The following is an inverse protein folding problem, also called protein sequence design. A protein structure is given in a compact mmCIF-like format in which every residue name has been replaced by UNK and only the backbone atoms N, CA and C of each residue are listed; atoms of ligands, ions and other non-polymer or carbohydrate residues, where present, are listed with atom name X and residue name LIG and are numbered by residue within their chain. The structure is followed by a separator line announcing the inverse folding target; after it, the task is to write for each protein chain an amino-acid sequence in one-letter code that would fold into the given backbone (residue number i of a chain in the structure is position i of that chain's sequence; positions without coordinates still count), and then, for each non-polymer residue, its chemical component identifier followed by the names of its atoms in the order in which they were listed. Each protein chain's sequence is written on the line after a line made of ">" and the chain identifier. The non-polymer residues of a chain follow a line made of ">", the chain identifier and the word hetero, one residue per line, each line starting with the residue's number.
data_IF_587678607187
#
_entry.id   IF_587678607187
#
_cell.length_a   1.000
_cell.length_b   1.000
_cell.length_c   1.000
_cell.angle_alpha   90.00
_cell.angle_beta   90.00
_cell.angle_gamma   90.00
#
_symmetry.space_group_name_H-M   'P 1'
#
loop_
_entity.id
_entity.type
_entity.pdbx_description
1 polymer ?
#
# COMPACT_ATOMS: atom_id res chain seq x y z
N UNK A 1 -6.23 -10.98 -5.49
CA UNK A 1 -6.98 -9.84 -5.56
C UNK A 1 -7.21 -9.51 -4.26
N UNK A 2 -6.77 -8.41 -3.35
CA UNK A 2 -7.04 -8.57 -2.04
C UNK A 2 -8.57 -7.47 -1.65
N UNK A 3 -9.65 -8.22 -1.62
CA UNK A 3 -11.00 -7.23 -1.62
C UNK A 3 -10.72 -6.59 -0.35
N UNK A 4 -10.14 -7.56 0.72
CA UNK A 4 -10.84 -6.76 1.89
C UNK A 4 -9.54 -5.76 1.91
N UNK A 5 -8.68 -5.17 1.12
CA UNK A 5 -8.17 -3.79 1.59
C UNK A 5 -8.17 -3.30 0.61
N UNK A 6 -9.50 -3.76 -0.66
CA UNK A 6 -10.00 -2.84 -1.29
C UNK A 6 -10.81 -2.44 -0.38
N UNK A 7 -11.88 -3.44 -0.02
CA UNK A 7 -12.93 -2.62 0.71
C UNK A 7 -12.79 -1.54 1.92
N UNK A 8 -11.50 -1.99 2.59
CA UNK A 8 -10.56 -0.90 3.60
C UNK A 8 -10.81 0.73 2.91
N UNK A 9 -9.63 0.39 2.19
CA UNK A 9 -9.77 1.84 1.17
C UNK A 9 -10.74 2.57 0.91
N UNK A 10 -11.76 2.20 0.25
CA UNK A 10 -13.14 2.79 0.50
C UNK A 10 -13.75 3.28 1.33
N UNK A 11 -13.62 3.03 2.10
CA UNK A 11 -14.45 2.91 3.69
C UNK A 11 -13.85 4.39 3.92
N UNK A 12 -12.59 3.80 4.40
CA UNK A 12 -11.56 4.42 5.46
C UNK A 12 -10.17 5.50 4.93
N UNK A 13 -10.09 5.01 3.68
CA UNK A 13 -8.93 5.69 3.17
C UNK A 13 -9.38 6.47 1.65
N UNK A 14 -10.18 6.56 1.29
CA UNK A 14 -10.61 7.13 -0.03
C UNK A 14 -9.80 7.61 -1.08
N UNK A 15 -9.15 8.63 -0.65
CA UNK A 15 -7.90 9.64 -0.56
C UNK A 15 -7.37 8.79 -1.61
N UNK A 16 -6.44 7.62 -1.32
CA UNK A 16 -5.64 7.15 -1.46
C UNK A 16 -5.79 6.35 -3.37
N UNK A 17 -7.18 6.14 -3.26
CA UNK A 17 -7.95 5.45 -4.65
C UNK A 17 -8.40 6.76 -5.40
N UNK A 18 -8.17 7.91 -5.15
CA UNK A 18 -8.46 9.40 -5.89
C UNK A 18 -6.73 9.44 -6.58
N UNK A 19 -5.90 9.90 -5.67
CA UNK A 19 -4.61 10.08 -5.89
C UNK A 19 -4.25 9.07 -6.88
N UNK A 20 -4.05 7.73 -6.77
CA UNK A 20 -3.67 6.89 -7.72
C UNK A 20 -4.27 6.94 -9.05
N UNK A 21 -6.22 7.54 -8.90
CA UNK A 21 -7.05 7.97 -10.14
C UNK A 21 -5.74 9.39 -10.64
N UNK A 22 -5.53 9.83 -10.42
CA UNK A 22 -5.16 11.00 -10.45
C UNK A 22 -3.67 11.01 -11.32
N UNK A 23 -2.82 10.28 -10.28
CA UNK A 23 -1.41 10.04 -10.58
C UNK A 23 -1.43 9.35 -12.38
N UNK A 24 -2.42 7.88 -12.19
CA UNK A 24 -2.86 7.60 -13.52
C UNK A 24 -3.66 8.78 -14.69
N UNK A 25 -3.84 9.98 -14.71
CA UNK A 25 -4.78 10.37 -15.16
C UNK A 25 -6.02 10.27 -15.48
N UNK A 26 -6.57 9.82 -14.92
CA UNK A 26 -8.28 8.69 -14.83
C UNK A 26 -9.05 9.65 -14.41
N UNK A 27 -10.56 9.74 -14.35
CA UNK A 27 -11.21 10.60 -13.31
C UNK A 27 -11.40 9.66 -12.17
N UNK A 28 -11.28 10.26 -11.26
CA UNK A 28 -11.33 9.51 -9.48
C UNK A 28 -13.09 8.84 -9.44
N UNK A 29 -14.19 9.91 -9.81
CA UNK A 29 -15.29 9.16 -9.82
C UNK A 29 -15.59 7.85 -10.10
N UNK A 30 -14.92 7.61 -11.46
CA UNK A 30 -15.13 6.50 -12.16
C UNK A 30 -14.47 5.07 -11.66
N UNK A 31 -13.17 5.66 -11.07
CA UNK A 31 -11.92 4.59 -10.58
C UNK A 31 -13.15 4.08 -9.46
N UNK A 32 -13.24 4.90 -8.66
CA UNK A 32 -14.40 5.04 -7.03
C UNK A 32 -15.29 3.72 -7.51
N UNK A 33 -16.38 4.05 -8.82
CA UNK A 33 -17.60 3.41 -9.21
C UNK A 33 -16.87 2.16 -9.37
N UNK A 34 -15.74 1.83 -10.03
CA UNK A 34 -15.37 0.64 -10.43
C UNK A 34 -14.77 -0.32 -9.13
N UNK A 35 -14.10 0.20 -8.50
CA UNK A 35 -14.06 -0.22 -6.88
C UNK A 35 -15.15 -0.71 -6.18
N UNK A 36 -16.12 0.18 -5.96
CA UNK A 36 -17.43 -0.87 -5.41
C UNK A 36 -17.86 -1.34 -6.25
N UNK A 37 -18.22 -1.47 -7.53
CA UNK A 37 -18.25 -2.34 -8.21
C UNK A 37 -17.76 -4.14 -7.92
N UNK A 38 -16.27 -3.67 -7.97
CA UNK A 38 -15.89 -5.25 -7.51
C UNK A 38 -15.44 -5.87 -6.57
N UNK A 39 -15.75 -4.62 -5.73
CA UNK A 39 -16.22 -4.86 -4.16
C UNK A 39 -17.46 -5.59 -4.09
N UNK A 40 -18.58 -5.20 -4.49
CA UNK A 40 -20.16 -5.81 -4.64
C UNK A 40 -20.15 -7.05 -5.38
N UNK A 41 -19.53 -7.22 -6.18
CA UNK A 41 -19.61 -8.10 -7.47
C UNK A 41 -18.47 -9.91 -6.92
N UNK A 42 -17.80 -9.20 -5.74
CA UNK A 42 -16.41 -10.23 -5.53
C UNK A 42 -15.41 -10.44 -6.58
N UNK A 43 -15.74 -9.72 -8.06
CA UNK A 43 -15.39 -10.25 -9.16
C UNK A 43 -15.07 -9.01 -10.56
N UNK A 44 -14.05 -9.58 -10.66
CA UNK A 44 -13.86 -8.66 -12.25
C UNK A 44 -14.34 -8.76 -13.49
N UNK A 45 -15.21 -10.28 -13.52
CA UNK A 45 -15.43 -10.51 -14.90
C UNK A 45 -16.58 -9.75 -15.90
N UNK A 46 -17.63 -9.15 -15.26
CA UNK A 46 -18.61 -8.03 -15.57
C UNK A 46 -17.86 -6.87 -15.47
N UNK A 47 -16.44 -6.82 -15.80
CA UNK A 47 -16.36 -5.04 -15.73
C UNK A 47 -16.02 -4.98 -17.48
N UNK A 48 -16.69 -4.14 -17.87
CA UNK A 48 -16.66 -3.82 -19.39
C UNK A 48 -14.98 -3.66 -19.44
N UNK A 49 -14.92 -3.53 -21.01
CA UNK A 49 -13.14 -3.14 -21.09
C UNK A 49 -12.35 -2.07 -20.72
N UNK A 50 -13.41 -0.63 -20.88
CA UNK A 50 -12.87 0.48 -20.31
C UNK A 50 -12.47 0.71 -18.55
N UNK A 51 -14.04 -0.52 -17.49
CA UNK A 51 -14.00 -0.30 -16.43
C UNK A 51 -12.65 -1.11 -15.81
N UNK A 52 -12.73 -2.56 -16.94
CA UNK A 52 -11.07 -3.45 -16.53
C UNK A 52 -9.86 -2.22 -16.96
N UNK A 53 -10.07 -1.51 -17.74
CA UNK A 53 -8.38 -0.51 -17.80
C UNK A 53 -8.61 0.31 -16.31
N UNK A 54 -9.71 1.25 -15.75
CA UNK A 54 -10.18 1.79 -14.78
C UNK A 54 -9.18 0.84 -13.58
N UNK A 55 -9.41 -0.50 -13.41
CA UNK A 55 -9.22 -1.22 -12.43
C UNK A 55 -7.65 -1.29 -12.34
N UNK A 56 -7.37 -1.76 -14.02
CA UNK A 56 -5.64 -2.42 -13.62
C UNK A 56 -4.81 -1.03 -13.25
N UNK A 57 -4.88 -0.05 -13.87
CA UNK A 57 -4.24 0.93 -14.06
C UNK A 57 -4.46 1.84 -12.09
N UNK A 58 -5.26 1.74 -11.91
CA UNK A 58 -5.78 2.71 -10.51
C UNK A 58 -6.39 1.90 -9.31
N UNK A 59 -6.49 1.11 -9.30
CA UNK A 59 -7.39 -0.30 -8.27
C UNK A 59 -6.22 -1.22 -7.83
N UNK A 60 -5.66 -1.92 -8.92
CA UNK A 60 -4.40 -2.81 -8.74
C UNK A 60 -3.41 -2.75 -8.32
N UNK A 61 -2.76 -1.98 -8.93
CA UNK A 61 -1.27 -1.50 -7.57
C UNK A 61 -1.61 -1.20 -6.52
N UNK A 62 -3.19 -1.07 -6.01
CA UNK A 62 -3.19 -0.84 -4.67
C UNK A 62 -3.42 -1.69 -3.35
N UNK A 63 -3.85 -2.93 -4.25
CA UNK A 63 -4.11 -4.02 -3.41
C UNK A 63 -3.35 -5.73 -3.80
N UNK A 64 -2.49 -5.36 -5.06
CA UNK A 64 -1.73 -7.01 -5.45
C UNK A 64 -0.06 -6.06 -5.85
N UNK A 65 0.75 -6.77 -5.51
CA UNK A 65 2.15 -6.21 -6.06
C UNK A 65 2.65 -5.11 -5.52
N UNK A 66 1.64 -4.38 -4.37
CA UNK A 66 2.22 -2.97 -3.56
C UNK A 66 3.89 -3.38 -3.07
N UNK A 67 4.53 -2.35 -3.35
CA UNK A 67 6.13 -2.57 -3.20
C UNK A 67 6.22 -2.48 -1.77
N UNK A 68 7.69 -2.91 -0.63
CA UNK A 68 7.90 -2.24 -0.10
C UNK A 68 8.67 -0.89 0.11
N UNK A 69 8.30 -0.07 1.38
CA UNK A 69 9.42 0.91 0.96
C UNK A 69 10.40 1.01 1.52
N UNK A 70 10.93 -0.11 2.10
CA UNK A 70 12.34 -0.43 3.05
C UNK A 70 12.30 0.63 4.56
N UNK A 71 13.03 0.17 5.21
CA UNK A 71 13.38 0.88 6.35
C UNK A 71 14.80 1.68 6.27
N UNK A 72 14.60 3.05 7.10
CA UNK A 72 15.39 3.96 7.19
C UNK A 72 16.48 3.56 8.15
N UNK A 73 17.71 4.08 8.23
CA UNK A 73 19.05 3.66 9.08
C UNK A 73 19.95 5.00 9.08
N UNK A 74 19.15 5.94 10.30
CA UNK A 74 19.91 6.99 11.01
C UNK A 74 20.96 7.39 10.87
N UNK A 75 21.96 6.25 11.18
CA UNK A 75 23.12 6.12 11.59
C UNK A 75 24.00 5.61 10.43
N UNK A 76 23.44 5.22 8.81
CA UNK A 76 24.59 4.67 7.76
C UNK A 76 24.89 6.33 7.43
N UNK A 77 25.76 6.35 7.28
CA UNK A 77 26.72 8.08 6.72
C UNK A 77 25.74 9.01 6.99
N UNK A 78 25.88 10.64 7.08
CA UNK A 78 26.35 11.80 7.16
C UNK A 78 24.92 12.06 7.13
N UNK A 79 23.70 11.53 6.71
CA UNK A 79 22.57 12.27 6.34
C UNK A 79 21.49 10.55 6.83
N UNK A 80 21.53 9.50 7.30
CA UNK A 80 21.14 8.18 6.80
C UNK A 80 20.67 7.51 5.72
N UNK A 81 20.78 6.41 5.68
CA UNK A 81 20.46 5.90 4.83
C UNK A 81 18.83 4.85 4.22
N UNK A 82 18.33 4.79 3.20
CA UNK A 82 16.92 3.89 2.88
C UNK A 82 17.36 2.78 2.38
N UNK A 83 17.51 1.45 2.78
CA UNK A 83 17.60 0.04 2.47
C UNK A 83 15.96 0.42 1.39
N UNK A 84 16.75 -0.25 0.22
CA UNK A 84 15.23 0.18 -1.19
C UNK A 84 15.39 -1.65 -0.34
N UNK A 85 13.83 -2.39 -0.74
CA UNK A 85 13.51 -3.47 -0.56
C UNK A 85 13.04 -3.82 -1.77
N UNK A 86 13.71 -4.65 -2.13
CA UNK A 86 13.38 -5.29 -3.45
C UNK A 86 11.81 -6.52 -3.18
N UNK A 87 10.85 -6.54 -1.97
CA UNK A 87 10.11 -7.33 -1.92
C UNK A 87 8.62 -6.51 -2.13
N UNK A 88 7.79 -7.43 -2.41
CA UNK A 88 6.16 -6.99 -2.10
C UNK A 88 5.93 -7.36 -0.96
N UNK A 89 4.92 -5.81 -0.03
CA UNK A 89 4.11 -6.50 0.78
C UNK A 89 2.92 -7.48 0.46
N UNK A 90 3.07 -8.30 1.56
CA UNK A 90 2.04 -9.52 1.28
C UNK A 90 0.60 -9.33 1.32
N UNK A 91 -0.04 -10.29 0.72
CA UNK A 91 -1.39 -9.58 0.75
C UNK A 91 -2.17 -9.44 2.01
N UNK A 92 -1.78 -11.26 2.68
CA UNK A 92 -2.34 -10.72 4.18
C UNK A 92 -2.18 -9.26 5.29
N UNK A 93 -0.84 -8.95 4.92
CA UNK A 93 -0.38 -7.92 5.64
C UNK A 93 -0.78 -6.35 5.05
N UNK A 94 -1.25 -6.26 4.07
CA UNK A 94 -1.54 -5.25 2.90
C UNK A 94 -2.38 -4.06 4.08
N UNK A 95 -3.64 -4.42 3.90
CA UNK A 95 -4.95 -4.41 5.35
C UNK A 95 -3.82 -3.14 6.08
N UNK A 96 -3.05 -3.92 7.09
CA UNK A 96 -2.64 -3.39 8.28
C UNK A 96 -1.27 -2.30 7.72
N UNK A 97 -0.67 -2.50 6.64
CA UNK A 97 0.02 -1.17 6.05
C UNK A 97 -0.99 -0.41 5.55
N UNK A 98 -1.89 -0.25 5.38
CA UNK A 98 -2.65 0.92 4.84
C UNK A 98 -3.40 1.51 6.65
N UNK A 99 -3.90 1.16 7.36
CA UNK A 99 -4.31 1.36 8.48
C UNK A 99 -3.15 1.82 9.64
N UNK A 100 -1.54 1.08 9.95
CA UNK A 100 -0.70 2.76 10.06
C UNK A 100 0.13 2.97 9.43
N UNK A 101 -0.51 3.23 8.39
CA UNK A 101 0.22 4.04 7.00
C UNK A 101 1.66 4.09 6.84
N UNK A 102 1.87 2.33 7.16
CA UNK A 102 3.50 2.05 7.35
C UNK A 102 4.01 0.97 6.22
N UNK A 103 4.28 1.29 4.91
CA UNK A 103 4.34 0.12 3.48
C UNK A 103 5.31 -0.42 4.14
N UNK A 104 5.31 -0.89 4.93
CA UNK A 104 6.85 -2.24 5.26
C UNK A 104 6.26 -3.68 5.40
N UNK A 105 6.81 -4.72 4.74
CA UNK A 105 6.65 -5.92 4.50
C UNK A 105 7.29 -6.12 6.00
N UNK A 106 6.50 -7.72 6.28
CA UNK A 106 7.06 -8.42 7.33
C UNK A 106 8.28 -8.24 8.23
N UNK A 107 9.55 -8.79 7.56
CA UNK A 107 10.53 -8.48 7.71
C UNK A 107 11.31 -6.87 7.33
N UNK A 108 11.08 -5.97 6.73
CA UNK A 108 11.36 -4.53 7.27
C UNK A 108 10.72 -3.77 8.56
N UNK A 109 10.08 -3.98 9.04
CA UNK A 109 8.83 -3.79 10.21
C UNK A 109 9.35 -4.42 11.24
N UNK A 110 10.23 -5.85 11.35
CA UNK A 110 10.70 -6.25 12.18
C UNK A 110 12.01 -5.41 12.32
N UNK A 111 12.62 -5.39 11.16
CA UNK A 111 14.08 -4.46 11.05
C UNK A 111 13.90 -3.01 11.71
N UNK A 112 13.03 -2.49 11.27
CA UNK A 112 12.51 -1.26 12.02
C UNK A 112 12.41 -1.10 13.40
N UNK A 113 11.55 -2.27 13.87
CA UNK A 113 11.56 -2.44 15.18
C UNK A 113 12.53 -2.57 15.95
N UNK A 114 13.51 -3.50 15.47
CA UNK A 114 15.05 -4.17 16.20
C UNK A 114 15.64 -2.81 16.45
N UNK A 115 15.54 -1.91 15.50
CA UNK A 115 16.68 -0.77 15.42
C UNK A 115 15.99 0.12 16.43
N UNK A 116 14.86 0.92 16.36
CA UNK A 116 14.05 1.54 17.25
C UNK A 116 14.44 1.32 18.38
N UNK A 117 14.14 0.04 19.05
CA UNK A 117 14.47 -0.89 20.46
C UNK A 117 15.84 -0.33 20.72
N UNK A 118 16.74 -0.98 19.66
CA UNK A 118 18.01 -0.52 19.93
C UNK A 118 18.63 0.77 20.12
N UNK A 119 18.38 2.04 19.59
CA UNK A 119 18.65 3.25 19.65
C UNK A 119 17.98 3.79 21.23
N UNK A 120 16.93 3.21 21.80
CA UNK A 120 16.01 3.60 22.92
C UNK A 120 16.82 3.38 23.94
N UNK A 121 17.74 1.96 23.87
CA UNK A 121 18.43 1.26 24.79
C UNK A 121 20.07 2.19 25.00
N UNK A 122 20.53 2.65 23.68
CA UNK A 122 21.79 3.32 23.71
C UNK A 122 21.75 4.86 24.55
N UNK A 123 20.16 5.31 24.01
CA UNK A 123 20.13 6.58 25.05
C UNK A 123 19.79 6.81 26.12
N UNK A 124 19.59 5.48 26.92
CA UNK A 124 19.37 5.79 28.46
C UNK A 124 20.61 4.82 29.25
N UNK A 125 21.72 4.64 28.89
CA UNK A 125 22.89 4.74 29.14
C UNK A 125 23.22 6.13 28.67
#
# INVERSE_FOLDING_TARGET
>A
MNLNTLKYLIKNAEEIIIESAEDNRLNAENVIGVANQVVGEKSTENLSVKQRFLFEKAILPLIENVPCQGWFDEFDGDNGSNFDCPNMIEEGRLTHCYQEQSMLCESCEEEENYRAAKKSDYMRD
#
